data_IF_119503166732
#
_entry.id   IF_119503166732
#
_cell.length_a   1.000
_cell.length_b   1.000
_cell.length_c   1.000
_cell.angle_alpha   90.00
_cell.angle_beta   90.00
_cell.angle_gamma   90.00
#
_symmetry.space_group_name_H-M   'P 1'
#
loop_
_entity.id
_entity.type
_entity.pdbx_description
1 polymer ?
#
# COMPACT_ATOMS: atom_id res chain seq x y z
N UNK A 1 -37.04 3.29 11.08
CA UNK A 1 -36.54 4.90 10.56
C UNK A 1 -36.98 5.60 11.54
N UNK A 2 -36.29 6.93 11.40
CA UNK A 2 -36.03 8.13 12.37
C UNK A 2 -34.85 7.54 13.05
N UNK A 3 -33.65 8.07 12.85
CA UNK A 3 -33.02 9.20 12.64
C UNK A 3 -33.63 10.45 13.43
N UNK A 4 -32.83 10.61 14.40
CA UNK A 4 -32.92 11.92 15.68
C UNK A 4 -31.21 12.53 14.92
N UNK A 5 -31.32 13.54 14.44
CA UNK A 5 -30.34 14.21 14.67
C UNK A 5 -30.12 15.08 16.07
N UNK A 6 -28.74 15.16 16.08
CA UNK A 6 -28.68 15.76 17.61
C UNK A 6 -27.92 16.64 16.87
N UNK A 7 -28.27 18.27 16.77
CA UNK A 7 -27.44 19.32 17.00
C UNK A 7 -27.30 19.74 17.99
N UNK A 8 -26.32 20.28 18.46
CA UNK A 8 -25.70 20.62 19.37
C UNK A 8 -25.00 22.58 19.11
N UNK A 9 -25.56 23.18 19.23
CA UNK A 9 -25.37 23.99 19.48
C UNK A 9 -24.06 25.15 19.54
N UNK A 10 -23.54 25.79 19.42
CA UNK A 10 -22.08 26.74 19.09
C UNK A 10 -23.16 27.94 19.56
N UNK A 11 -23.11 28.54 20.80
CA UNK A 11 -23.48 29.58 21.75
C UNK A 11 -22.48 30.24 21.59
N UNK A 12 -21.70 31.06 20.84
CA UNK A 12 -20.58 31.96 21.27
C UNK A 12 -20.95 33.15 21.99
N UNK A 13 -20.51 33.65 23.11
CA UNK A 13 -20.77 34.86 23.67
C UNK A 13 -19.12 35.18 23.57
N UNK A 14 -19.32 36.21 23.22
CA UNK A 14 -18.13 37.46 23.00
C UNK A 14 -17.58 37.80 24.49
N UNK A 15 -16.01 36.81 24.32
CA UNK A 15 -15.18 37.41 25.49
C UNK A 15 -13.70 37.11 24.80
N UNK A 16 -13.26 38.94 24.48
CA UNK A 16 -11.56 38.71 24.02
C UNK A 16 -10.84 38.28 25.57
N UNK A 17 -10.23 36.92 25.14
CA UNK A 17 -9.17 36.76 25.98
C UNK A 17 -8.02 35.92 25.20
N UNK A 18 -6.48 36.31 25.19
CA UNK A 18 -5.41 35.77 24.58
C UNK A 18 -5.77 33.91 24.53
N UNK A 19 -5.88 33.40 23.48
CA UNK A 19 -6.41 32.13 23.77
C UNK A 19 -5.19 31.35 22.88
N UNK A 20 -4.12 30.29 24.28
CA UNK A 20 -3.24 29.65 23.97
C UNK A 20 -4.30 28.47 23.69
N UNK A 21 -4.56 28.10 22.44
CA UNK A 21 -4.64 26.75 21.97
C UNK A 21 -4.88 25.74 22.92
N UNK A 22 -4.94 25.40 23.81
CA UNK A 22 -4.92 23.56 24.17
C UNK A 22 -5.71 22.98 23.52
N UNK A 23 -5.40 22.67 22.46
CA UNK A 23 -6.17 21.24 21.59
C UNK A 23 -6.14 20.28 22.27
N UNK A 24 -7.44 20.29 22.52
CA UNK A 24 -8.17 19.05 22.91
C UNK A 24 -7.33 17.25 23.20
N UNK A 25 -6.63 17.35 24.03
CA UNK A 25 -5.59 15.67 24.30
C UNK A 25 -5.92 14.60 23.04
N UNK A 26 -5.48 14.20 22.86
CA UNK A 26 -4.96 12.82 22.18
C UNK A 26 -5.63 11.34 23.13
N UNK A 27 -6.34 11.37 24.28
CA UNK A 27 -6.40 10.76 25.37
C UNK A 27 -7.96 9.85 24.23
N UNK A 28 -8.73 10.50 24.06
CA UNK A 28 -10.06 9.91 23.51
C UNK A 28 -9.94 9.12 22.30
N UNK A 29 -8.52 9.01 21.38
CA UNK A 29 -8.30 8.40 20.69
C UNK A 29 -8.05 6.84 20.70
N UNK A 30 -7.76 6.69 22.33
CA UNK A 30 -7.04 5.53 22.50
C UNK A 30 -8.81 4.29 22.75
N UNK A 31 -9.54 4.91 22.66
CA UNK A 31 -11.13 3.98 23.31
C UNK A 31 -11.07 3.31 21.14
N UNK A 32 -10.98 4.48 20.19
CA UNK A 32 -11.72 3.49 18.88
C UNK A 32 -10.26 2.61 18.57
N UNK A 33 -9.26 2.43 19.13
CA UNK A 33 -7.87 0.92 18.97
C UNK A 33 -8.67 0.32 18.45
N UNK A 34 -9.85 -0.57 19.68
CA UNK A 34 -10.53 -1.69 19.42
C UNK A 34 -11.15 -2.22 17.73
N UNK A 35 -11.92 -1.23 17.32
CA UNK A 35 -12.85 -1.32 16.21
C UNK A 35 -11.83 -1.28 14.90
N UNK A 36 -10.97 -0.20 14.86
CA UNK A 36 -9.83 -0.18 13.84
C UNK A 36 -8.96 -1.45 13.72
N UNK A 37 -8.81 -2.02 14.59
CA UNK A 37 -8.29 -3.02 14.97
C UNK A 37 -8.69 -4.24 14.27
N UNK A 38 -9.98 -4.24 14.53
CA UNK A 38 -10.71 -5.29 13.86
C UNK A 38 -10.91 -5.10 12.44
N UNK A 39 -11.06 -4.05 11.95
CA UNK A 39 -11.10 -3.57 10.81
C UNK A 39 -10.08 -4.01 9.64
N UNK A 40 -9.11 -4.09 10.37
CA UNK A 40 -8.12 -3.43 9.54
C UNK A 40 -7.79 -5.41 9.28
N UNK A 41 -7.77 -6.08 10.58
CA UNK A 41 -7.48 -7.72 10.76
C UNK A 41 -8.68 -7.99 9.08
N UNK A 42 -10.01 -7.48 9.02
CA UNK A 42 -11.23 -7.71 7.94
C UNK A 42 -10.28 -7.59 6.64
N UNK A 43 -9.82 -6.56 6.09
CA UNK A 43 -9.59 -6.23 4.93
C UNK A 43 -8.19 -7.04 4.88
N UNK A 44 -7.48 -7.23 5.27
CA UNK A 44 -5.74 -7.75 5.28
C UNK A 44 -6.27 -9.23 4.62
N UNK A 45 -7.90 -9.85 5.99
CA UNK A 45 -8.01 -11.47 5.64
C UNK A 45 -8.94 -11.30 4.37
N UNK A 46 -9.63 -10.78 3.95
CA UNK A 46 -10.17 -10.51 2.57
C UNK A 46 -8.89 -10.83 0.96
N UNK A 47 -7.69 -9.64 1.46
CA UNK A 47 -6.99 -9.63 0.36
C UNK A 47 -6.06 -11.36 0.48
N UNK A 48 -6.04 -11.97 1.41
CA UNK A 48 -5.44 -13.16 1.84
C UNK A 48 -6.18 -14.40 1.19
N UNK A 49 -7.73 -14.22 1.18
CA UNK A 49 -8.83 -14.85 0.95
C UNK A 49 -8.58 -15.10 -0.33
N UNK A 50 -9.04 -14.23 -0.91
CA UNK A 50 -8.79 -14.15 -2.58
C UNK A 50 -8.01 -14.22 -2.97
N UNK A 51 -6.39 -14.17 -2.67
CA UNK A 51 -5.11 -14.53 -3.17
C UNK A 51 -5.63 -16.24 -3.19
N UNK A 52 -5.20 -16.48 -1.72
CA UNK A 52 -5.67 -18.18 -2.00
C UNK A 52 -6.83 -18.92 -2.70
N UNK A 53 -7.70 -18.46 -2.66
CA UNK A 53 -8.60 -18.87 -4.10
C UNK A 53 -7.81 -18.69 -5.70
N UNK A 54 -7.16 -17.60 -5.97
CA UNK A 54 -6.69 -17.51 -7.16
C UNK A 54 -5.46 -18.59 -7.81
N UNK A 55 -4.25 -18.60 -6.30
CA UNK A 55 -3.90 -20.04 -5.94
C UNK A 55 -4.68 -21.18 -6.26
N UNK A 56 -5.93 -21.36 -5.99
CA UNK A 56 -6.27 -22.51 -6.00
C UNK A 56 -6.72 -22.76 -7.35
N UNK A 57 -7.29 -21.96 -7.70
CA UNK A 57 -7.92 -21.45 -9.54
C UNK A 57 -6.68 -22.58 -10.85
N UNK A 58 -4.95 -21.32 -10.13
CA UNK A 58 -4.13 -21.43 -10.75
C UNK A 58 -3.55 -23.13 -10.64
N UNK A 59 -3.44 -23.63 -9.60
CA UNK A 59 -3.15 -25.07 -9.00
C UNK A 59 -4.16 -26.09 -10.13
N UNK A 60 -5.45 -26.05 -10.24
CA UNK A 60 -6.20 -26.56 -10.66
C UNK A 60 -6.00 -26.59 -12.49
N UNK A 61 -5.90 -25.21 -12.77
CA UNK A 61 -5.97 -24.64 -14.46
C UNK A 61 -4.43 -25.63 -15.20
N UNK A 62 -3.59 -25.35 -14.74
CA UNK A 62 -2.36 -25.93 -14.74
C UNK A 62 -2.23 -27.49 -14.54
N UNK A 63 -3.00 -28.13 -13.93
CA UNK A 63 -3.13 -29.33 -14.05
C UNK A 63 -3.80 -29.56 -15.30
N UNK A 64 -4.96 -29.50 -15.95
CA UNK A 64 -5.95 -28.93 -17.16
C UNK A 64 -5.49 -28.58 -18.25
N UNK A 65 -4.80 -28.06 -18.24
CA UNK A 65 -4.68 -27.00 -19.41
C UNK A 65 -3.83 -26.40 -19.85
N UNK A 66 -3.56 -26.54 -21.37
CA UNK A 66 -2.35 -26.16 -21.72
C UNK A 66 -1.77 -24.62 -21.99
N UNK A 67 -3.61 -23.95 -21.85
CA UNK A 67 -3.25 -22.49 -22.16
C UNK A 67 -2.67 -21.82 -21.59
N UNK A 68 -2.70 -21.90 -20.02
CA UNK A 68 -2.21 -21.11 -18.79
C UNK A 68 -0.86 -21.86 -18.28
N UNK A 69 0.32 -20.82 -18.53
CA UNK A 69 1.97 -21.48 -18.46
C UNK A 69 2.37 -20.40 -17.16
N UNK A 70 3.06 -20.94 -15.93
CA UNK A 70 3.57 -20.50 -14.56
C UNK A 70 4.26 -18.75 -15.10
N UNK A 71 4.72 -19.07 -15.82
CA UNK A 71 5.22 -17.84 -16.06
C UNK A 71 4.53 -16.61 -16.84
N UNK A 72 3.41 -16.76 -17.36
CA UNK A 72 2.65 -15.80 -17.86
C UNK A 72 1.60 -15.54 -16.32
N UNK A 73 1.25 -16.63 -15.28
CA UNK A 73 0.24 -16.01 -14.38
C UNK A 73 1.37 -15.49 -13.08
N UNK A 74 2.82 -15.79 -13.21
CA UNK A 74 3.92 -15.11 -12.69
C UNK A 74 4.25 -13.48 -12.49
N UNK A 75 3.67 -13.16 -14.16
CA UNK A 75 4.12 -11.72 -14.54
C UNK A 75 2.56 -11.04 -14.06
N UNK A 76 1.36 -11.57 -14.26
CA UNK A 76 -0.10 -11.23 -13.63
C UNK A 76 -0.27 -11.10 -12.61
N UNK A 77 0.43 -11.92 -11.66
CA UNK A 77 0.12 -11.96 -9.88
C UNK A 77 1.05 -10.93 -9.74
N UNK A 78 2.26 -10.75 -10.19
CA UNK A 78 3.31 -9.10 -9.85
C UNK A 78 2.82 -8.41 -10.22
N UNK A 79 2.30 -8.01 -11.62
CA UNK A 79 1.90 -7.04 -12.04
C UNK A 79 0.52 -6.35 -10.91
N UNK A 80 -0.39 -7.23 -10.96
CA UNK A 80 -1.74 -7.47 -10.03
C UNK A 80 -1.58 -6.69 -8.23
N UNK A 81 -0.44 -7.32 -7.98
CA UNK A 81 0.05 -6.79 -6.42
C UNK A 81 0.79 -5.80 -6.17
N UNK A 82 1.24 -5.47 -7.47
CA UNK A 82 1.92 -4.29 -7.39
C UNK A 82 1.07 -2.55 -7.57
N UNK A 83 0.20 -3.02 -8.50
CA UNK A 83 -1.13 -1.98 -8.48
C UNK A 83 -1.79 -1.55 -7.47
N UNK A 84 -2.10 -3.18 -6.78
CA UNK A 84 -2.66 -2.92 -5.44
C UNK A 84 -1.95 -2.25 -4.06
N UNK A 85 -0.70 -2.66 -4.08
CA UNK A 85 0.06 -2.20 -3.13
C UNK A 85 -0.02 -0.58 -3.30
N UNK A 86 0.06 -0.34 -4.69
CA UNK A 86 0.54 1.05 -4.99
C UNK A 86 -0.75 1.76 -4.64
N UNK A 87 -1.98 1.58 -4.94
CA UNK A 87 -2.91 2.18 -4.42
C UNK A 87 -3.31 2.17 -3.36
N UNK A 88 -2.84 1.19 -2.41
CA UNK A 88 -3.03 1.55 -0.67
C UNK A 88 -1.46 2.03 -0.37
N UNK A 89 -0.60 2.51 -0.79
CA UNK A 89 0.43 3.28 -0.27
C UNK A 89 -0.06 3.88 0.98
N UNK A 90 -0.59 5.38 0.59
CA UNK A 90 -0.90 5.99 1.57
C UNK A 90 -1.68 5.40 2.55
N UNK A 91 -2.47 4.00 2.50
CA UNK A 91 -3.26 3.47 3.58
C UNK A 91 -2.09 3.01 4.39
N UNK A 92 -1.45 2.34 4.25
CA UNK A 92 0.40 2.06 4.64
C UNK A 92 0.86 2.81 5.28
N UNK A 93 1.10 3.79 4.95
CA UNK A 93 1.65 5.27 5.83
C UNK A 93 0.52 5.15 6.73
N UNK A 94 -0.69 5.42 6.83
CA UNK A 94 -1.86 5.89 7.56
C UNK A 94 -1.86 5.46 8.84
N UNK A 95 -1.70 3.88 8.49
CA UNK A 95 -1.98 2.48 10.01
C UNK A 95 -1.04 1.94 9.75
N UNK A 96 0.53 2.37 9.39
CA UNK A 96 1.47 1.76 9.63
C UNK A 96 1.05 0.07 9.23
N UNK A 97 0.80 -0.54 8.10
CA UNK A 97 0.46 -1.30 7.50
C UNK A 97 1.37 -1.83 7.39
N UNK A 98 2.81 -1.36 6.91
CA UNK A 98 4.23 -2.60 6.39
C UNK A 98 4.28 -4.00 6.67
N UNK A 99 4.34 -4.29 7.73
CA UNK A 99 4.11 -5.51 7.90
C UNK A 99 3.19 -6.40 7.42
N UNK A 100 2.20 -5.87 7.37
CA UNK A 100 0.72 -7.10 6.88
C UNK A 100 1.01 -6.65 5.41
N UNK A 101 1.56 -6.02 4.55
CA UNK A 101 1.54 -6.19 2.90
C UNK A 101 2.95 -6.62 3.11
N UNK A 102 3.92 -6.54 3.86
CA UNK A 102 5.11 -7.50 3.98
C UNK A 102 5.16 -8.97 3.75
N UNK A 103 3.94 -9.34 4.94
CA UNK A 103 3.75 -10.98 5.05
C UNK A 103 2.67 -11.40 4.06
N UNK A 104 2.11 -10.52 3.23
CA UNK A 104 1.20 -10.62 1.87
C UNK A 104 1.96 -10.98 0.59
N UNK A 105 2.95 -10.47 0.81
CA UNK A 105 4.48 -10.11 -0.47
C UNK A 105 4.93 -11.90 0.70
N UNK A 106 5.25 -12.16 1.38
CA UNK A 106 6.00 -13.18 1.74
C UNK A 106 4.83 -14.58 1.32
N UNK A 107 3.57 -14.24 1.39
CA UNK A 107 2.50 -15.65 1.02
C UNK A 107 2.51 -15.68 -0.64
N UNK A 108 2.80 -14.64 -1.43
CA UNK A 108 2.69 -14.94 -2.63
C UNK A 108 3.71 -15.77 -2.83
N UNK A 109 5.51 -15.88 -2.41
CA UNK A 109 6.28 -16.18 -2.40
C UNK A 109 6.41 -17.77 -2.24
N UNK A 110 5.48 -17.74 -0.72
CA UNK A 110 4.96 -19.59 -0.58
C UNK A 110 4.16 -20.23 -1.51
N UNK A 111 3.65 -19.95 -1.91
CA UNK A 111 2.19 -20.14 -2.25
C UNK A 111 2.76 -20.24 -3.78
N UNK A 112 3.92 -19.23 -4.31
CA UNK A 112 4.46 -19.32 -6.19
C UNK A 112 5.41 -20.33 -5.82
N UNK A 113 5.97 -20.57 -4.58
CA UNK A 113 6.95 -22.13 -4.48
C UNK A 113 6.47 -23.06 -4.82
N UNK A 114 5.37 -23.87 -3.97
CA UNK A 114 4.54 -24.61 -4.44
C UNK A 114 3.81 -25.02 -5.64
N UNK A 115 3.70 -23.65 -6.37
CA UNK A 115 3.49 -24.08 -7.63
C UNK A 115 4.63 -24.36 -8.60
N UNK A 116 5.49 -23.56 -8.76
CA UNK A 116 7.17 -23.69 -9.03
C UNK A 116 7.25 -25.06 -8.73
N UNK A 117 7.65 -26.14 -7.83
CA UNK A 117 7.44 -27.56 -7.70
C UNK A 117 6.73 -28.49 -8.27
N UNK A 118 5.70 -27.96 -8.24
CA UNK A 118 4.03 -28.78 -8.78
C UNK A 118 4.17 -28.68 -10.31
N UNK A 119 5.03 -27.72 -11.23
CA UNK A 119 4.95 -27.48 -12.37
C UNK A 119 6.04 -27.48 -13.09
N UNK A 120 7.16 -27.76 -12.06
CA UNK A 120 8.83 -27.70 -12.83
C UNK A 120 8.65 -26.80 -13.66
N UNK A 121 7.99 -25.38 -13.40
CA UNK A 121 8.42 -24.53 -14.18
C UNK A 121 9.76 -23.65 -14.08
N UNK A 122 10.30 -22.72 -14.77
CA UNK A 122 11.76 -22.14 -14.47
C UNK A 122 11.83 -21.23 -13.17
N UNK A 123 12.78 -21.65 -12.91
CA UNK A 123 13.35 -20.22 -11.55
C UNK A 123 13.05 -18.95 -12.18
N UNK A 124 13.52 -18.47 -13.00
CA UNK A 124 13.31 -17.21 -13.46
C UNK A 124 11.91 -16.73 -13.25
N UNK A 125 11.07 -17.50 -13.73
CA UNK A 125 9.83 -17.22 -13.73
C UNK A 125 9.42 -16.80 -12.51
N UNK A 126 9.67 -17.57 -11.54
CA UNK A 126 9.65 -17.68 -9.76
C UNK A 126 10.02 -16.14 -9.44
N UNK A 127 10.97 -15.80 -9.69
CA UNK A 127 11.36 -14.52 -9.27
C UNK A 127 11.03 -13.38 -9.15
N UNK A 128 10.44 -13.35 -10.86
CA UNK A 128 8.95 -12.16 -10.56
C UNK A 128 7.96 -11.78 -9.41
N UNK A 129 7.68 -13.30 -9.00
CA UNK A 129 6.84 -13.16 -7.73
C UNK A 129 7.35 -12.70 -6.78
N UNK A 130 8.97 -12.50 -6.23
CA UNK A 130 8.84 -11.71 -5.34
C UNK A 130 9.25 -10.07 -5.29
N UNK A 131 8.97 -9.67 -6.66
CA UNK A 131 8.65 -8.08 -6.83
C UNK A 131 7.79 -7.82 -6.22
N UNK A 132 6.48 -7.84 -5.40
CA UNK A 132 5.44 -7.06 -4.67
C UNK A 132 6.37 -7.19 -3.28
N UNK A 133 7.10 -8.61 -2.64
CA UNK A 133 8.01 -8.12 -1.33
C UNK A 133 9.43 -6.98 -1.62
N UNK A 134 9.67 -7.13 -2.53
CA UNK A 134 10.43 -6.04 -2.71
C UNK A 134 9.72 -4.28 -2.89
N UNK A 135 8.84 -4.20 -3.44
CA UNK A 135 8.19 -2.98 -3.48
C UNK A 135 7.75 -2.38 -1.73
N UNK A 136 7.48 -3.53 -1.25
CA UNK A 136 6.81 -2.83 0.41
C UNK A 136 8.68 -2.50 0.93
N UNK A 137 9.79 -3.30 0.54
CA UNK A 137 10.80 -2.86 1.28
C UNK A 137 11.31 -1.95 0.78
N UNK A 138 11.48 -1.86 -0.79
CA UNK A 138 11.92 -0.40 -1.35
C UNK A 138 10.98 0.58 -0.72
N UNK A 139 9.31 0.95 -1.03
CA UNK A 139 8.50 1.76 -0.25
C UNK A 139 8.88 2.28 1.34
N UNK A 140 9.30 1.45 2.55
CA UNK A 140 9.99 1.72 3.17
C UNK A 140 11.62 2.29 3.62
N UNK A 141 12.08 2.09 2.96
CA UNK A 141 13.81 2.92 2.53
C UNK A 141 13.07 4.03 2.03
N UNK A 142 12.56 4.19 1.21
CA UNK A 142 11.92 5.52 0.60
C UNK A 142 11.52 6.51 1.80
N UNK A 143 10.41 5.81 2.09
CA UNK A 143 9.83 6.91 3.29
C UNK A 143 11.14 7.10 5.03
N UNK A 144 11.75 6.20 4.75
CA UNK A 144 13.17 6.17 5.73
C UNK A 144 14.09 7.63 5.44
N UNK A 145 14.36 7.22 4.17
CA UNK A 145 15.88 8.33 3.39
C UNK A 145 14.78 9.86 3.27
N UNK A 146 13.38 10.14 3.11
CA UNK A 146 12.67 10.74 2.75
C UNK A 146 12.00 11.75 4.27
N UNK A 147 11.79 10.81 5.04
CA UNK A 147 10.83 11.13 6.42
C UNK A 147 11.47 10.56 7.53
N UNK A 148 12.70 10.54 7.86
CA UNK A 148 13.90 9.62 9.04
C UNK A 148 12.75 9.19 10.29
N UNK A 149 12.22 10.03 10.78
CA UNK A 149 11.60 10.78 12.00
C UNK A 149 9.85 10.56 12.15
N UNK A 150 9.05 10.14 10.77
CA UNK A 150 7.71 10.41 10.55
C UNK A 150 6.57 9.34 11.26
N UNK A 151 7.22 8.48 12.26
CA UNK A 151 6.89 7.52 13.11
C UNK A 151 6.63 8.36 14.47
N UNK A 152 7.70 9.34 14.81
CA UNK A 152 7.44 10.43 15.35
C UNK A 152 6.77 11.33 15.39
N UNK A 153 6.74 12.04 13.75
CA UNK A 153 6.41 13.12 13.62
C UNK A 153 4.82 13.04 13.35
N UNK A 154 4.21 14.21 14.11
CA UNK A 154 2.41 14.50 14.12
C UNK A 154 2.07 15.05 12.45
N UNK A 155 2.95 15.13 11.96
CA UNK A 155 2.92 15.44 10.25
C UNK A 155 3.48 14.07 9.28
N UNK A 156 1.96 13.03 9.07
CA UNK A 156 2.64 12.26 7.71
C UNK A 156 2.73 11.96 6.32
N UNK A 157 3.34 11.63 5.70
CA UNK A 157 4.20 12.26 4.44
C UNK A 157 2.53 11.56 3.60
N UNK A 158 2.18 12.67 2.54
CA UNK A 158 0.62 12.32 1.40
C UNK A 158 1.48 12.23 0.09
N UNK A 159 0.88 10.87 -0.03
CA UNK A 159 1.94 10.49 -1.57
C UNK A 159 0.43 11.21 -2.00
N UNK A 160 0.99 11.39 -3.70
CA UNK A 160 0.69 12.05 -5.10
C UNK A 160 -0.10 11.14 -5.76
N UNK A 161 -1.16 10.30 -5.74
CA UNK A 161 -1.94 9.48 -6.73
C UNK A 161 -1.90 10.06 -8.50
N UNK A 162 -1.07 9.85 -9.51
CA UNK A 162 -1.40 10.30 -10.93
C UNK A 162 -2.89 10.00 -10.79
N UNK A 163 -3.71 10.88 -11.15
CA UNK A 163 -5.22 10.98 -11.53
C UNK A 163 -5.22 11.44 -13.55
N UNK A 164 -6.56 10.88 -13.92
CA UNK A 164 -6.53 11.03 -15.06
C UNK A 164 -6.98 12.87 -15.11
N UNK A 165 -6.19 13.47 -15.97
CA UNK A 165 -6.40 15.04 -15.90
C UNK A 165 -5.43 16.00 -15.15
N UNK A 166 -3.94 15.24 -14.95
CA UNK A 166 -3.11 16.72 -14.72
C UNK A 166 -2.55 16.81 -13.53
N UNK A 167 -3.42 16.89 -12.19
CA UNK A 167 -3.42 17.13 -11.14
C UNK A 167 -3.66 15.92 -10.34
N UNK A 168 -2.24 16.17 -9.75
CA UNK A 168 -1.86 15.03 -8.26
C UNK A 168 -2.79 15.59 -7.51
N UNK A 169 -3.71 14.07 -7.23
CA UNK A 169 -4.96 14.06 -5.81
C UNK A 169 -4.02 13.58 -4.42
N UNK A 170 -4.61 14.34 -3.79
CA UNK A 170 -4.11 13.53 -2.22
C UNK A 170 -5.46 13.81 -1.76
N UNK A 171 -5.51 13.12 -0.67
CA UNK A 171 -6.29 12.40 0.37
C UNK A 171 -6.61 13.50 1.42
N UNK A 172 -5.85 14.05 1.58
CA UNK A 172 -5.65 15.06 2.53
C UNK A 172 -6.01 16.63 1.81
N UNK A 173 -7.67 16.53 1.46
CA UNK A 173 -7.96 17.91 0.47
C UNK A 173 -8.05 19.12 2.05
N UNK A 174 -7.62 19.46 2.55
CA UNK A 174 -7.71 20.80 3.36
C UNK A 174 -7.17 21.46 2.01
N UNK A 175 -8.11 23.03 1.83
CA UNK A 175 -7.90 24.39 0.94
C UNK A 175 -6.44 24.60 1.55
N UNK A 176 -6.09 24.43 2.47
CA UNK A 176 -4.04 25.09 3.01
C UNK A 176 -3.25 24.40 2.60
N UNK A 177 -3.27 22.84 2.43
CA UNK A 177 -2.29 21.83 2.27
C UNK A 177 -1.19 22.40 1.19
N UNK A 178 -0.12 23.04 1.41
CA UNK A 178 0.82 23.05 0.07
C UNK A 178 1.25 21.65 0.01
N UNK A 179 1.58 21.20 -0.96
CA UNK A 179 2.16 19.88 -1.74
C UNK A 179 4.01 20.30 -1.72
N UNK A 180 4.57 19.77 -0.74
CA UNK A 180 6.07 19.77 -1.14
C UNK A 180 6.99 18.75 -1.84
N UNK A 181 7.90 19.23 -2.31
CA UNK A 181 8.36 19.14 -3.01
C UNK A 181 9.26 17.21 -3.04
N UNK A 182 9.40 17.73 -1.71
CA UNK A 182 10.01 15.98 -1.51
C UNK A 182 8.68 14.84 -1.41
N UNK A 183 7.14 15.42 -1.38
CA UNK A 183 6.40 14.52 -1.23
C UNK A 183 6.31 14.07 -3.24
N UNK A 184 6.39 14.96 -4.11
CA UNK A 184 6.25 15.22 -5.14
C UNK A 184 7.67 13.96 -5.68
N UNK A 185 8.87 14.40 -5.47
CA UNK A 185 9.85 13.38 -5.43
C UNK A 185 9.48 11.98 -5.19
N UNK A 186 9.23 11.47 -3.77
CA UNK A 186 8.54 10.68 -3.12
C UNK A 186 7.80 9.66 -3.98
N UNK A 187 6.50 10.33 -4.10
CA UNK A 187 5.39 9.91 -4.59
C UNK A 187 6.23 9.12 -6.73
N UNK A 188 6.50 10.18 -7.19
CA UNK A 188 7.27 9.46 -8.24
C UNK A 188 8.46 8.52 -8.49
N UNK A 189 9.40 8.18 -7.00
CA UNK A 189 10.37 7.08 -7.09
C UNK A 189 9.15 5.93 -6.48
N UNK A 190 8.48 5.96 -6.21
CA UNK A 190 7.18 5.02 -5.27
C UNK A 190 6.43 4.63 -6.69
N UNK A 191 6.19 5.39 -7.98
CA UNK A 191 5.41 4.93 -9.06
C UNK A 191 6.45 4.96 -9.97
N UNK A 192 7.52 5.35 -10.08
CA UNK A 192 8.33 4.99 -11.53
C UNK A 192 9.64 4.75 -10.96
N UNK A 193 10.22 4.36 -9.85
CA UNK A 193 11.09 3.74 -9.42
C UNK A 193 11.79 1.96 -9.36
N UNK A 194 10.84 1.77 -9.31
CA UNK A 194 10.27 -0.21 -9.55
C UNK A 194 10.69 -0.11 -11.22
N UNK A 195 10.20 0.40 -11.85
CA UNK A 195 10.31 0.21 -13.51
C UNK A 195 11.82 0.74 -13.90
N UNK A 196 12.63 1.72 -13.70
CA UNK A 196 13.87 2.08 -13.64
C UNK A 196 14.81 0.89 -13.04
N UNK A 197 14.77 0.31 -11.84
CA UNK A 197 15.44 -0.62 -11.52
C UNK A 197 15.45 -1.71 -12.48
N UNK A 198 13.86 -2.20 -12.88
CA UNK A 198 14.13 -3.02 -13.73
C UNK A 198 14.49 -3.45 -14.77
N UNK A 199 14.95 -1.84 -15.67
CA UNK A 199 15.24 -1.55 -16.90
C UNK A 199 16.82 -1.74 -16.49
N UNK A 200 17.08 -1.41 -15.10
CA UNK A 200 19.06 -1.22 -14.98
C UNK A 200 19.21 -2.35 -14.94
N UNK A 201 18.35 -3.91 -14.59
CA UNK A 201 18.59 -5.09 -14.58
C UNK A 201 18.85 -5.31 -15.77
N UNK A 202 17.23 -4.93 -16.42
CA UNK A 202 17.59 -5.72 -17.85
C UNK A 202 19.04 -5.54 -18.68
N UNK A 203 19.16 -4.05 -18.71
CA UNK A 203 20.18 -3.58 -19.52
C UNK A 203 21.76 -4.33 -19.17
N UNK A 204 21.87 -4.51 -17.88
CA UNK A 204 23.52 -5.02 -16.96
C UNK A 204 23.22 -6.63 -17.75
N UNK A 205 21.47 -7.67 -17.70
CA UNK A 205 21.70 -8.95 -18.24
C UNK A 205 21.63 -8.87 -19.87
N UNK A 206 21.39 -8.04 -20.46
CA UNK A 206 21.80 -7.82 -22.17
C UNK A 206 22.87 -7.37 -22.51
N UNK A 207 23.63 -6.69 -21.98
CA UNK A 207 24.82 -6.07 -22.70
C UNK A 207 25.73 -6.67 -22.13
N UNK A 208 25.62 -7.80 -20.93
CA UNK A 208 26.60 -8.95 -20.80
C UNK A 208 26.73 -10.44 -21.75
#
# INVERSE_FOLDING_TARGET
MNIVEEELSCKETNVKTNLNFEHTTCKNNLIIGNNLKKLINSKFAIYSIILLLIYLLAFISFNKSWFFDFSMFSFCIAGFCWIVFYMNSQQMINKNQFKQFALLGLLIIFLSTILLITTKSNFFDFIVTVFPLFYVLYFRVLLFLFYKDFHNSYKKPTLLFASKGSKWRHENQDYTYIISTKEIILSNLLFFGPFLFAGLVFVVIVIR
#
